data_IF_703187346654
#
_entry.id   IF_703187346654
#
_cell.length_a   1.000
_cell.length_b   1.000
_cell.length_c   1.000
_cell.angle_alpha   90.00
_cell.angle_beta   90.00
_cell.angle_gamma   90.00
#
_symmetry.space_group_name_H-M   'P 1'
#
loop_
_entity.id
_entity.type
_entity.pdbx_description
1 polymer ?
#
# COMPACT_ATOMS: atom_id res chain seq x y z
N UNK A 1 17.29 8.94 14.32
CA UNK A 1 16.07 9.69 15.03
C UNK A 1 14.84 9.54 13.84
N UNK A 2 14.98 9.66 13.22
CA UNK A 2 14.07 9.69 12.23
C UNK A 2 12.85 8.22 12.55
N UNK A 3 12.99 6.93 12.64
CA UNK A 3 12.69 5.30 12.40
C UNK A 3 11.92 5.56 14.08
N UNK A 4 12.34 6.41 15.38
CA UNK A 4 11.76 6.46 16.50
C UNK A 4 10.50 7.05 16.34
N UNK A 5 10.53 8.27 15.88
CA UNK A 5 9.27 8.94 15.49
C UNK A 5 7.57 7.98 14.84
N UNK A 6 8.22 7.46 13.78
CA UNK A 6 6.98 6.50 13.56
C UNK A 6 7.06 5.23 14.24
N UNK A 7 7.96 4.25 14.71
CA UNK A 7 7.77 3.41 16.13
C UNK A 7 6.84 3.89 17.08
N UNK A 8 6.98 5.33 17.40
CA UNK A 8 6.44 5.86 18.70
C UNK A 8 4.83 6.08 18.24
N UNK A 9 4.32 6.45 16.96
CA UNK A 9 3.26 6.49 16.79
C UNK A 9 2.61 5.20 16.28
N UNK A 10 3.02 4.23 15.90
CA UNK A 10 2.75 3.31 15.43
C UNK A 10 2.65 2.24 16.58
N UNK A 11 3.63 2.09 17.61
CA UNK A 11 3.54 1.89 19.35
C UNK A 11 2.06 2.63 19.98
N UNK A 12 1.53 3.45 20.04
CA UNK A 12 0.21 4.48 20.13
C UNK A 12 -0.75 4.20 19.30
N UNK A 13 -0.92 3.57 18.13
CA UNK A 13 -1.82 2.94 17.00
C UNK A 13 -2.15 1.79 17.52
N UNK A 14 -1.65 0.63 17.62
CA UNK A 14 -2.10 -0.16 18.08
C UNK A 14 -2.20 -0.34 19.81
N UNK A 15 -1.63 0.46 20.37
CA UNK A 15 -2.40 0.52 21.93
C UNK A 15 -3.48 1.32 22.27
N UNK A 16 -4.21 1.93 21.12
CA UNK A 16 -5.32 2.41 20.77
C UNK A 16 -6.44 1.78 20.04
N UNK A 17 -5.70 0.98 19.21
CA UNK A 17 -6.58 0.20 17.77
C UNK A 17 -6.84 1.35 17.42
N UNK A 18 -6.18 1.65 16.53
CA UNK A 18 -5.97 2.45 15.40
C UNK A 18 -5.74 2.22 14.53
N UNK A 19 -6.01 2.41 13.41
CA UNK A 19 -5.13 2.41 11.93
C UNK A 19 -3.75 3.19 11.54
N UNK A 20 -3.47 2.84 11.19
CA UNK A 20 -2.06 3.32 10.85
C UNK A 20 -1.92 3.68 9.03
N UNK A 21 -1.36 5.33 8.71
CA UNK A 21 -1.18 5.44 7.30
C UNK A 21 0.13 5.97 7.07
N UNK A 22 0.74 5.16 6.68
CA UNK A 22 2.38 6.48 6.50
C UNK A 22 1.85 6.26 4.88
N UNK A 23 2.88 7.87 4.79
CA UNK A 23 2.80 8.56 3.48
C UNK A 23 4.64 8.65 3.38
N UNK A 24 5.05 7.87 2.08
CA UNK A 24 6.40 7.55 1.91
C UNK A 24 6.97 8.68 0.76
N UNK A 25 7.99 9.28 0.98
CA UNK A 25 8.66 10.07 0.43
C UNK A 25 9.85 9.66 0.87
N UNK A 26 10.98 9.04 -0.19
CA UNK A 26 12.08 8.75 0.97
C UNK A 26 13.19 8.32 0.22
N UNK A 27 14.01 8.58 -0.06
CA UNK A 27 15.20 7.94 -0.74
C UNK A 27 16.07 7.03 -0.87
N UNK A 28 15.69 6.15 1.06
CA UNK A 28 15.72 5.26 1.37
C UNK A 28 16.85 5.30 2.85
N UNK A 29 17.59 4.67 3.36
CA UNK A 29 18.61 4.45 4.52
C UNK A 29 19.85 5.87 4.63
N UNK A 30 19.88 6.84 5.62
CA UNK A 30 20.30 7.74 5.64
C UNK A 30 22.06 6.87 5.93
N UNK A 31 22.42 7.17 4.66
CA UNK A 31 24.31 6.19 4.93
C UNK A 31 24.97 6.57 5.72
N UNK A 32 25.01 7.95 6.19
CA UNK A 32 25.99 8.64 7.08
C UNK A 32 25.96 8.36 8.76
N UNK A 33 24.46 7.67 8.91
CA UNK A 33 24.08 6.94 10.06
C UNK A 33 24.16 5.20 10.39
N UNK A 34 24.89 4.80 9.40
CA UNK A 34 24.93 3.59 9.23
C UNK A 34 24.23 2.59 9.29
N UNK A 35 24.55 1.56 10.50
CA UNK A 35 23.86 0.59 11.37
C UNK A 35 22.85 1.14 11.79
N UNK A 36 23.01 2.63 12.61
CA UNK A 36 21.75 3.03 13.14
C UNK A 36 20.07 2.74 12.23
N UNK A 37 20.92 3.13 11.15
CA UNK A 37 19.62 3.48 9.88
C UNK A 37 18.75 2.39 9.53
N UNK A 38 20.17 1.23 9.59
CA UNK A 38 19.34 -0.01 9.30
C UNK A 38 18.22 -0.39 10.74
N UNK A 39 18.99 -0.76 11.64
CA UNK A 39 18.17 -0.83 13.23
C UNK A 39 17.00 0.00 13.06
N UNK A 40 17.04 1.08 13.06
CA UNK A 40 15.77 1.85 12.55
C UNK A 40 14.97 1.28 11.74
N UNK A 41 14.90 0.64 10.57
CA UNK A 41 14.12 -0.27 9.70
C UNK A 41 13.79 -1.65 10.76
N UNK A 42 14.34 -2.47 11.00
CA UNK A 42 13.98 -3.43 11.69
C UNK A 42 13.38 -2.91 12.75
N UNK A 43 13.34 -2.08 13.37
CA UNK A 43 12.29 -1.74 14.80
C UNK A 43 10.95 -1.28 13.64
N UNK A 44 10.38 -0.66 12.99
CA UNK A 44 9.63 -0.44 11.79
C UNK A 44 8.96 -1.77 11.56
N UNK A 45 10.21 -3.03 10.84
CA UNK A 45 9.76 -3.99 10.32
C UNK A 45 9.08 -5.04 11.59
N UNK A 46 9.16 -5.12 12.79
CA UNK A 46 9.12 -5.64 13.98
C UNK A 46 7.57 -5.13 14.19
N UNK A 47 7.25 -3.71 14.43
CA UNK A 47 5.84 -2.87 14.53
C UNK A 47 5.19 -3.52 13.67
N UNK A 48 5.53 -3.30 12.41
CA UNK A 48 4.63 -3.64 11.04
C UNK A 48 4.26 -5.46 11.00
N UNK A 49 4.70 -6.02 11.50
CA UNK A 49 4.69 -7.56 11.55
C UNK A 49 3.56 -7.66 12.67
N UNK A 50 3.55 -7.50 13.97
CA UNK A 50 3.21 -7.35 15.26
C UNK A 50 1.70 -6.73 14.74
N UNK A 51 1.75 -5.55 14.52
CA UNK A 51 0.45 -4.66 13.80
C UNK A 51 -0.53 -6.03 13.04
N UNK A 52 0.17 -6.47 11.85
CA UNK A 52 -0.80 -7.50 10.92
C UNK A 52 -2.03 -8.11 11.69
N UNK A 53 -3.18 -8.06 11.07
CA UNK A 53 -4.22 -8.57 11.76
C UNK A 53 -4.59 -7.87 12.81
N UNK A 54 -4.04 -7.07 13.12
CA UNK A 54 -4.95 -6.37 14.42
C UNK A 54 -5.33 -5.02 13.88
N UNK A 55 -4.48 -4.08 13.49
CA UNK A 55 -5.04 -2.65 12.95
C UNK A 55 -4.65 -2.40 11.76
N UNK A 56 -5.39 -1.45 11.35
CA UNK A 56 -5.54 -1.71 9.58
C UNK A 56 -4.00 -0.77 9.19
N UNK A 57 -3.35 -0.99 8.32
CA UNK A 57 -1.77 -0.52 7.97
C UNK A 57 -2.15 -0.17 6.61
N UNK A 58 -2.24 1.17 6.21
CA UNK A 58 -2.00 1.58 4.76
C UNK A 58 -0.96 2.33 4.25
N UNK A 59 -0.20 1.83 3.28
CA UNK A 59 0.96 2.45 2.72
C UNK A 59 0.62 3.55 1.27
N UNK A 60 0.83 4.85 1.45
CA UNK A 60 0.88 5.61 0.47
C UNK A 60 2.59 5.90 0.00
N UNK A 61 2.38 5.47 -1.42
CA UNK A 61 3.72 5.86 -2.16
C UNK A 61 3.65 6.92 -2.88
N UNK A 62 4.20 8.27 -2.84
CA UNK A 62 4.25 9.57 -2.98
C UNK A 62 5.23 9.99 -3.75
N UNK A 63 6.30 8.91 -3.73
CA UNK A 63 7.97 9.40 -3.88
C UNK A 63 8.54 8.42 -4.19
N UNK A 64 9.71 8.55 -4.50
CA UNK A 64 10.93 7.35 -4.32
C UNK A 64 10.82 6.60 -3.12
N UNK A 65 10.86 5.19 -2.78
CA UNK A 65 11.36 4.57 -1.82
C UNK A 65 12.30 3.57 -2.51
N UNK A 66 13.12 3.13 -1.76
CA UNK A 66 14.25 2.20 -2.36
C UNK A 66 15.00 1.61 -0.93
N UNK A 67 15.54 0.56 -1.77
CA UNK A 67 16.22 -0.76 -0.76
C UNK A 67 15.18 -0.70 0.38
N UNK A 68 15.89 -0.70 1.71
CA UNK A 68 15.12 -0.74 2.90
C UNK A 68 13.71 -0.12 3.14
N UNK A 69 13.83 1.04 2.18
CA UNK A 69 12.54 1.79 3.01
C UNK A 69 11.32 0.79 1.75
N UNK A 70 10.98 0.06 1.27
CA UNK A 70 10.43 -0.55 0.63
C UNK A 70 9.61 -1.99 0.96
N UNK A 71 10.16 -2.28 2.27
CA UNK A 71 9.75 -3.36 3.19
C UNK A 71 8.76 -3.33 4.12
N UNK A 72 9.04 -1.86 4.83
CA UNK A 72 7.84 -1.57 5.52
C UNK A 72 6.15 -1.68 4.38
N UNK A 73 6.34 -1.32 3.69
CA UNK A 73 5.20 -0.99 2.55
C UNK A 73 4.28 -2.47 2.25
N UNK A 74 5.65 -3.54 2.17
CA UNK A 74 5.42 -4.54 1.72
C UNK A 74 4.69 -5.26 2.67
N UNK A 75 5.08 -5.18 4.08
CA UNK A 75 3.96 -5.82 4.93
C UNK A 75 3.18 -5.50 5.58
N UNK A 76 2.49 -4.32 5.06
CA UNK A 76 1.09 -3.64 5.14
C UNK A 76 0.49 -4.51 4.72
N UNK A 77 -1.09 -3.66 4.53
CA UNK A 77 -2.26 -4.69 4.48
C UNK A 77 -2.73 -3.54 2.67
N UNK A 78 -2.33 -2.20 2.84
CA UNK A 78 -2.89 -1.66 1.43
C UNK A 78 -1.84 -1.16 0.70
N UNK A 79 -0.85 -1.47 -0.39
CA UNK A 79 -0.32 -0.34 -0.85
C UNK A 79 -1.11 0.31 -2.04
N UNK A 80 -0.53 1.89 -1.82
CA UNK A 80 -1.23 2.46 -2.83
C UNK A 80 0.24 3.47 -3.40
N UNK A 81 -0.19 3.71 -5.13
CA UNK A 81 0.70 4.50 -5.40
C UNK A 81 0.01 5.37 -6.23
N UNK A 82 0.91 6.64 -6.30
CA UNK A 82 0.39 7.79 -7.22
C UNK A 82 1.65 7.55 -8.92
N UNK A 83 1.05 7.55 -10.18
CA UNK A 83 1.31 7.45 -11.15
C UNK A 83 2.35 8.39 -11.33
N UNK A 84 3.90 7.91 -12.32
CA UNK A 84 4.71 9.11 -11.77
C UNK A 84 5.59 9.59 -11.18
N UNK A 85 5.22 9.01 -10.34
CA UNK A 85 5.46 9.92 -8.70
C UNK A 85 5.92 8.79 -7.89
N UNK A 86 4.88 8.27 -7.78
CA UNK A 86 5.54 6.84 -6.81
C UNK A 86 6.76 5.73 -6.86
N UNK A 87 7.84 5.78 -6.53
CA UNK A 87 8.67 4.42 -6.94
C UNK A 87 9.19 3.73 -5.93
N UNK A 88 9.10 2.31 -6.31
CA UNK A 88 9.60 1.13 -5.37
C UNK A 88 10.54 0.39 -5.78
N UNK A 89 11.45 0.59 -5.58
CA UNK A 89 12.72 -0.80 -5.29
C UNK A 89 13.73 -1.10 -4.41
N UNK A 90 13.78 -2.44 -4.72
CA UNK A 90 15.05 -2.86 -3.42
C UNK A 90 16.15 -2.81 -4.14
N UNK A 91 16.55 -2.60 -5.29
CA UNK A 91 18.11 -2.37 -6.06
C UNK A 91 17.46 -1.85 -7.32
N UNK A 92 18.50 -0.08 -7.27
CA UNK A 92 17.98 0.93 -8.23
C UNK A 92 18.65 0.30 -9.92
N UNK A 93 17.88 1.28 -10.93
CA UNK A 93 18.79 1.12 -12.13
C UNK A 93 20.00 0.53 -12.18
N UNK A 94 21.24 1.83 -11.64
CA UNK A 94 22.39 2.27 -12.03
C UNK A 94 23.16 0.82 -11.58
N UNK A 95 22.93 0.33 -10.41
CA UNK A 95 23.25 -1.26 -9.60
C UNK A 95 22.90 -2.10 -10.79
N UNK A 96 21.79 -2.66 -11.43
CA UNK A 96 20.97 -3.54 -12.21
C UNK A 96 22.21 -3.25 -13.38
N UNK A 97 22.08 -2.43 -13.94
CA UNK A 97 23.41 -1.89 -15.20
C UNK A 97 24.70 -2.02 -15.10
N UNK A 98 25.13 -1.84 -14.04
CA UNK A 98 26.85 -2.06 -13.24
C UNK A 98 26.36 -3.68 -13.07
N UNK A 99 25.59 -4.26 -12.74
CA UNK A 99 25.86 -5.77 -12.72
C UNK A 99 25.31 -6.39 -13.40
N UNK A 100 24.34 -6.40 -14.07
CA UNK A 100 23.55 -7.32 -15.03
C UNK A 100 23.90 -6.98 -16.90
N UNK A 101 24.18 -5.48 -16.96
CA UNK A 101 24.23 -4.86 -18.12
C UNK A 101 22.70 -4.29 -19.03
N UNK A 102 21.80 -4.78 -17.95
CA UNK A 102 20.28 -4.22 -18.26
C UNK A 102 20.17 -2.66 -17.97
N UNK A 103 19.96 -1.71 -18.95
CA UNK A 103 19.33 -0.07 -18.85
C UNK A 103 17.71 -0.11 -18.72
N UNK A 104 17.56 -0.08 -18.03
CA UNK A 104 16.35 -0.04 -17.48
C UNK A 104 15.77 1.49 -16.77
N UNK A 105 14.78 2.14 -16.58
CA UNK A 105 14.11 3.39 -16.17
C UNK A 105 13.74 3.10 -14.88
N UNK A 106 13.63 4.10 -13.70
CA UNK A 106 13.03 3.49 -12.41
C UNK A 106 11.63 3.60 -12.59
N UNK A 107 11.17 4.37 -13.30
CA UNK A 107 9.48 3.96 -13.94
C UNK A 107 9.61 2.74 -14.07
N UNK A 108 10.25 1.96 -15.23
CA UNK A 108 9.40 0.48 -16.22
C UNK A 108 10.37 -0.11 -14.83
N UNK A 109 11.13 -0.24 -13.65
CA UNK A 109 11.81 -0.95 -12.72
C UNK A 109 10.50 -1.35 -11.92
N UNK A 110 9.71 -0.05 -11.61
CA UNK A 110 9.25 0.22 -10.16
C UNK A 110 8.09 1.55 -9.81
N UNK A 111 8.06 1.86 -10.80
CA UNK A 111 6.80 2.50 -11.15
C UNK A 111 5.66 2.17 -10.32
N UNK A 112 4.16 2.50 -10.55
CA UNK A 112 3.20 2.86 -9.95
C UNK A 112 2.56 1.40 -10.67
N UNK A 113 2.33 2.05 -11.98
CA UNK A 113 1.87 0.88 -13.10
C UNK A 113 2.54 -0.81 -13.31
N UNK A 114 3.71 -0.88 -12.94
CA UNK A 114 4.97 -1.98 -13.08
C UNK A 114 4.41 -2.44 -11.88
N UNK A 115 3.96 -2.19 -10.48
CA UNK A 115 3.39 -3.18 -9.34
C UNK A 115 2.03 -3.13 -9.26
N UNK A 116 1.65 -2.40 -9.80
CA UNK A 116 0.02 -2.69 -10.10
C UNK A 116 -0.40 -3.55 -10.97
N UNK A 117 0.31 -3.65 -11.81
CA UNK A 117 -0.50 -4.53 -13.43
C UNK A 117 0.60 -5.88 -12.99
N UNK A 118 2.15 -5.99 -12.98
CA UNK A 118 2.90 -7.06 -12.89
C UNK A 118 3.27 -7.76 -11.84
N UNK A 119 3.63 -6.78 -10.69
CA UNK A 119 4.29 -7.29 -9.50
C UNK A 119 3.31 -7.84 -8.74
N UNK A 120 2.11 -6.98 -8.43
CA UNK A 120 0.95 -6.97 -7.45
C UNK A 120 1.25 -6.58 -6.04
N UNK A 121 2.76 -5.49 -6.11
CA UNK A 121 2.94 -5.28 -4.91
C UNK A 121 2.13 -3.92 -4.48
N UNK A 122 1.44 -3.07 -5.58
CA UNK A 122 0.48 -2.03 -5.67
C UNK A 122 -0.81 -2.31 -5.92
N UNK A 123 -1.57 -2.39 -4.52
CA UNK A 123 -3.03 -2.97 -4.87
C UNK A 123 -3.76 -1.64 -5.62
N UNK A 124 -3.83 -0.43 -5.75
CA UNK A 124 -4.34 0.85 -5.96
C UNK A 124 -2.64 2.02 -6.70
N UNK A 125 -3.42 1.88 -7.83
CA UNK A 125 -2.73 3.67 -8.75
C UNK A 125 -3.62 4.34 -8.79
N UNK A 126 -3.14 5.60 -8.25
CA UNK A 126 -4.02 6.93 -8.69
C UNK A 126 -3.30 7.56 -9.07
N UNK A 127 -3.91 8.72 -10.16
CA UNK A 127 -3.43 9.69 -11.21
C UNK A 127 -2.64 10.58 -10.27
N UNK A 128 -2.57 11.40 -9.36
CA UNK A 128 -2.37 12.43 -8.66
C UNK A 128 -2.40 12.35 -7.07
N UNK A 129 -1.74 12.56 -5.85
CA UNK A 129 -2.00 12.67 -4.54
C UNK A 129 -3.26 13.34 -4.41
N UNK A 130 -3.83 13.92 -4.86
CA UNK A 130 -5.22 14.20 -4.13
C UNK A 130 -6.00 12.99 -4.26
N UNK A 131 -6.08 12.40 -5.74
CA UNK A 131 -6.91 11.06 -5.84
C UNK A 131 -6.44 10.13 -4.91
N UNK A 132 -5.44 9.95 -4.42
CA UNK A 132 -5.03 8.88 -3.94
C UNK A 132 -5.68 8.81 -1.81
N UNK A 133 -5.71 10.32 -1.82
CA UNK A 133 -5.94 10.59 -0.48
C UNK A 133 -7.36 10.45 -0.35
N UNK A 134 -7.94 10.83 -1.30
CA UNK A 134 -9.53 9.91 -1.29
C UNK A 134 -9.52 8.95 -1.28
N UNK A 135 -9.03 8.19 -2.55
CA UNK A 135 -9.29 6.65 -2.23
C UNK A 135 -9.05 5.95 -0.97
N UNK A 136 -8.06 6.72 -0.31
CA UNK A 136 -7.49 6.11 1.36
C UNK A 136 -8.59 6.34 1.87
N UNK A 137 -9.13 7.28 2.20
CA UNK A 137 -10.40 8.12 2.40
C UNK A 137 -11.57 6.87 2.30
N UNK A 138 -11.95 6.58 1.25
CA UNK A 138 -12.78 5.70 0.87
C UNK A 138 -12.41 4.48 1.61
N UNK A 139 -11.70 3.48 1.58
CA UNK A 139 -10.82 2.72 1.89
C UNK A 139 -11.16 2.47 3.68
N UNK A 140 -10.94 3.41 4.27
CA UNK A 140 -11.30 3.74 5.26
C UNK A 140 -12.66 3.63 5.93
N UNK A 141 -13.65 3.97 5.03
CA UNK A 141 -15.09 3.76 5.32
C UNK A 141 -15.55 2.39 5.48
N UNK A 142 -15.01 1.63 4.78
CA UNK A 142 -15.13 0.29 5.21
C UNK A 142 -14.62 -0.78 6.12
N UNK A 143 -13.45 -0.10 6.64
CA UNK A 143 -12.36 -0.95 7.31
C UNK A 143 -13.07 -1.10 8.88
N UNK A 144 -12.96 -1.40 9.88
CA UNK A 144 -12.81 -1.37 11.62
C UNK A 144 -11.96 -0.37 11.47
N UNK A 145 -11.82 -0.50 13.30
CA UNK A 145 -10.39 0.92 12.97
C UNK A 145 -9.17 -0.40 13.85
N UNK A 146 -9.52 -1.95 14.60
CA UNK A 146 -8.46 -2.42 15.39
C UNK A 146 -9.48 -4.42 14.38
N UNK A 147 -9.10 -5.25 14.55
CA UNK A 147 -9.50 -6.46 14.81
C UNK A 147 -10.90 -7.03 16.12
N UNK A 148 -11.22 -6.07 16.74
CA UNK A 148 -11.78 -5.94 17.65
C UNK A 148 -13.35 -5.61 17.68
N UNK A 149 -12.68 -4.68 16.18
CA UNK A 149 -14.28 -3.54 16.27
C UNK A 149 -15.03 -4.44 15.03
N UNK A 150 -16.68 -4.18 14.63
CA UNK A 150 -17.00 -4.34 13.39
C UNK A 150 -16.94 -3.50 12.40
N UNK A 151 -17.47 -3.67 11.42
CA UNK A 151 -17.31 -2.40 9.79
C UNK A 151 -18.10 -1.15 10.49
N UNK A 152 -17.49 -0.04 9.89
CA UNK A 152 -18.42 1.00 9.92
C UNK A 152 -19.96 0.97 9.58
N UNK A 153 -21.10 1.47 9.62
CA UNK A 153 -21.96 1.39 9.68
C UNK A 153 -22.75 2.42 8.96
N UNK A 154 -23.36 2.53 7.75
CA UNK A 154 -23.61 3.94 7.42
C UNK A 154 -25.13 3.60 6.92
N UNK A 155 -25.76 4.45 6.85
CA UNK A 155 -27.21 4.62 6.34
C UNK A 155 -27.51 4.01 5.20
N UNK A 156 -27.64 2.98 5.04
CA UNK A 156 -28.26 2.28 3.59
C UNK A 156 -29.70 2.84 2.77
N UNK A 157 -29.66 3.53 1.73
CA UNK A 157 -31.15 3.96 1.12
C UNK A 157 -31.67 2.86 -0.13
N UNK A 158 -30.63 1.98 -0.02
CA UNK A 158 -30.86 0.56 -0.97
C UNK A 158 -32.49 -0.03 -0.33
N UNK A 159 -33.26 -0.33 -1.09
CA UNK A 159 -34.15 -1.74 -0.65
C UNK A 159 -33.36 -2.62 -0.09
N UNK A 160 -33.45 -3.58 0.47
CA UNK A 160 -32.81 -4.78 0.75
C UNK A 160 -33.34 -5.75 -0.13
N UNK A 161 -34.70 -5.48 -0.54
CA UNK A 161 -35.21 -6.40 -1.10
C UNK A 161 -35.65 -6.16 -2.86
N UNK A 162 -34.81 -5.64 -3.40
CA UNK A 162 -34.68 -4.47 -4.24
C UNK A 162 -34.51 -5.67 -5.36
N UNK A 163 -35.18 -6.24 -6.29
CA UNK A 163 -34.71 -7.58 -7.47
C UNK A 163 -34.45 -6.86 -9.00
N UNK A 164 -33.49 -7.88 -9.40
CA UNK A 164 -33.12 -7.25 -10.32
C UNK A 164 -33.22 -8.10 -11.46
N UNK A 165 -33.79 -7.75 -12.56
CA UNK A 165 -34.63 -9.19 -13.21
C UNK A 165 -33.35 -9.34 -14.30
N UNK A 166 -32.37 -8.29 -14.36
CA UNK A 166 -31.30 -8.37 -15.29
C UNK A 166 -30.18 -9.35 -15.23
N UNK A 167 -30.23 -9.69 -13.91
CA UNK A 167 -29.51 -11.29 -13.22
C UNK A 167 -29.75 -12.24 -13.87
N UNK A 168 -31.44 -12.68 -14.38
CA UNK A 168 -31.63 -13.88 -14.94
C UNK A 168 -30.93 -14.07 -16.33
N UNK A 169 -30.58 -13.03 -16.94
CA UNK A 169 -30.04 -13.15 -18.15
C UNK A 169 -28.28 -13.36 -18.11
N UNK A 170 -27.86 -12.59 -17.09
CA UNK A 170 -26.60 -12.35 -17.63
C UNK A 170 -25.46 -13.23 -17.62
N UNK A 171 -25.75 -14.42 -17.49
CA UNK A 171 -25.23 -15.62 -17.44
C UNK A 171 -25.44 -16.40 -19.08
N UNK A 172 -24.11 -16.22 -19.98
CA UNK A 172 -24.61 -16.62 -21.51
C UNK A 172 -24.73 -18.01 -21.56
N UNK A 173 -25.44 -18.62 -22.55
CA UNK A 173 -25.84 -19.96 -22.57
C UNK A 173 -24.74 -21.07 -23.37
N UNK A 174 -23.77 -19.82 -24.33
CA UNK A 174 -22.71 -20.85 -24.41
C UNK A 174 -21.37 -20.54 -23.36
N UNK A 175 -21.01 -21.86 -22.77
CA UNK A 175 -19.99 -21.88 -22.31
C UNK A 175 -19.10 -21.22 -22.09
N UNK A 176 -18.23 -20.79 -23.44
CA UNK A 176 -17.22 -20.19 -23.80
C UNK A 176 -17.55 -19.19 -23.70
N UNK A 177 -18.40 -18.40 -23.96
CA UNK A 177 -19.26 -16.85 -23.30
C UNK A 177 -18.81 -16.15 -22.37
N UNK A 178 -17.88 -15.17 -22.29
CA UNK A 178 -17.67 -14.48 -20.65
C UNK A 178 -18.54 -13.23 -20.48
N UNK A 179 -18.91 -13.06 -19.62
CA UNK A 179 -20.06 -12.22 -19.11
C UNK A 179 -19.27 -11.49 -18.35
N UNK A 180 -19.63 -10.29 -17.61
CA UNK A 180 -19.50 -8.56 -16.81
C UNK A 180 -20.26 -8.96 -15.96
#
# INVERSE_FOLDING_TARGET
>A
MHAKKICKVLDMAMKMGAPCIGINDSGGARIQEGVDSLSGYGQLFYRNTIASGVVPQISIIVGPSAGGAVYSPAIMDFVFMVKNVGIMHITGPDVIKAVTGEVVTSEKLGGAMTHNRKSGVAHFAAENEEEVYQMVRELMGYLPSNNMENTPQVECKDDPNRMEEALLNIVPTDPNKPYE
#
